data_IF_196027837719
#
_entry.id   IF_196027837719
#
_cell.length_a   1.000
_cell.length_b   1.000
_cell.length_c   1.000
_cell.angle_alpha   90.00
_cell.angle_beta   90.00
_cell.angle_gamma   90.00
#
_symmetry.space_group_name_H-M   'P 1'
#
loop_
_entity.id
_entity.type
_entity.pdbx_description
1 polymer ?
#
# COMPACT_ATOMS: atom_id res chain seq x y z
N UNK A 1 9.40 14.99 4.78
CA UNK A 1 8.48 15.31 5.13
C UNK A 1 7.72 14.73 3.88
N UNK A 2 7.02 13.84 3.70
CA UNK A 2 6.14 13.05 2.80
C UNK A 2 6.44 14.20 1.05
N UNK A 3 7.01 13.94 0.10
CA UNK A 3 7.58 14.56 -1.34
C UNK A 3 6.37 14.02 -2.61
N UNK A 4 5.12 13.70 -1.78
CA UNK A 4 3.84 13.46 -2.16
C UNK A 4 3.14 14.64 -2.99
N UNK A 5 2.76 15.02 -3.56
CA UNK A 5 1.89 15.32 -4.29
C UNK A 5 -0.02 15.44 -4.11
N UNK A 6 -0.80 15.88 -4.05
CA UNK A 6 -2.12 16.28 -4.81
C UNK A 6 -2.60 14.47 -5.14
N UNK A 7 -2.20 14.55 -6.22
CA UNK A 7 -2.49 13.80 -7.21
C UNK A 7 -1.70 12.50 -6.65
N UNK A 8 -0.68 12.09 -6.31
CA UNK A 8 0.15 10.92 -5.77
C UNK A 8 -0.80 10.33 -4.80
N UNK A 9 -0.91 11.36 -3.62
CA UNK A 9 -1.97 11.07 -2.04
C UNK A 9 -3.29 10.28 -2.90
N UNK A 10 -4.04 10.90 -4.04
CA UNK A 10 -5.13 10.21 -4.10
C UNK A 10 -4.85 9.00 -5.19
N UNK A 11 -4.15 8.89 -5.53
CA UNK A 11 -3.78 7.88 -6.01
C UNK A 11 -3.35 6.74 -5.48
N UNK A 12 -2.96 6.99 -3.97
CA UNK A 12 -2.27 5.88 -2.86
C UNK A 12 -3.64 5.51 -2.14
N UNK A 13 -4.35 6.14 -2.06
CA UNK A 13 -5.72 6.14 -1.21
C UNK A 13 -6.81 5.16 -1.82
N UNK A 14 -6.60 5.31 -3.27
CA UNK A 14 -7.42 4.46 -4.39
C UNK A 14 -7.19 2.64 -4.34
N UNK A 15 -5.54 2.82 -4.32
CA UNK A 15 -4.81 1.80 -3.96
C UNK A 15 -5.06 1.11 -2.77
N UNK A 16 -5.16 2.09 -1.70
CA UNK A 16 -4.99 1.08 -0.55
C UNK A 16 -6.32 0.96 -0.39
N UNK A 17 -7.31 1.10 -0.76
CA UNK A 17 -8.66 1.67 -0.60
C UNK A 17 -9.63 0.09 -1.19
N UNK A 18 -8.39 -0.11 -2.55
CA UNK A 18 -8.57 -1.37 -3.36
C UNK A 18 -8.21 -3.01 -2.90
N UNK A 19 -6.66 -2.65 -2.17
CA UNK A 19 -5.91 -3.57 -1.54
C UNK A 19 -6.75 -4.26 -0.45
N UNK A 20 -7.14 -3.49 0.29
CA UNK A 20 -8.16 -3.49 1.83
C UNK A 20 -9.55 -4.03 1.46
N UNK A 21 -10.14 -3.52 0.51
CA UNK A 21 -11.47 -4.34 -0.39
C UNK A 21 -11.42 -5.63 -0.32
N UNK A 22 -10.07 -5.93 -1.62
CA UNK A 22 -9.81 -7.35 -2.31
C UNK A 22 -9.55 -8.25 -0.48
N UNK A 23 -8.46 -7.85 -0.09
CA UNK A 23 -8.13 -8.59 1.58
C UNK A 23 -9.55 -8.97 2.30
N UNK A 24 -10.39 -8.05 2.64
CA UNK A 24 -11.92 -8.13 3.23
C UNK A 24 -12.38 -9.52 2.12
N UNK A 25 -12.41 -9.31 1.26
CA UNK A 25 -13.34 -10.31 0.18
C UNK A 25 -13.04 -11.46 0.49
N UNK A 26 -11.48 -11.76 0.22
CA UNK A 26 -10.54 -13.01 1.09
C UNK A 26 -10.29 -13.20 1.88
N UNK A 27 -11.22 -12.85 2.95
CA UNK A 27 -11.37 -13.26 4.53
C UNK A 27 -9.61 -12.62 5.11
N UNK A 28 -8.83 -12.15 4.41
CA UNK A 28 -7.77 -12.39 5.12
C UNK A 28 -7.55 -11.24 5.59
N UNK A 29 -6.55 -11.42 7.37
CA UNK A 29 -6.30 -10.71 8.41
C UNK A 29 -5.57 -9.90 7.78
N UNK A 30 -5.33 -8.63 8.27
CA UNK A 30 -4.37 -7.77 8.09
C UNK A 30 -3.07 -7.95 9.08
N UNK A 31 -3.26 -8.70 10.04
CA UNK A 31 -1.84 -9.44 10.84
C UNK A 31 -1.12 -10.34 9.84
N UNK A 32 -2.34 -11.20 9.19
CA UNK A 32 -1.45 -12.43 8.28
C UNK A 32 -0.70 -11.28 7.19
N UNK A 33 -1.09 -10.46 6.60
CA UNK A 33 -0.64 -9.65 5.59
C UNK A 33 0.49 -9.14 6.03
N UNK A 34 0.78 -8.61 7.61
CA UNK A 34 1.99 -8.13 7.65
C UNK A 34 3.16 -9.29 8.07
N UNK A 35 2.80 -10.30 8.66
CA UNK A 35 3.80 -11.52 8.63
C UNK A 35 4.19 -12.11 6.99
N UNK A 36 3.81 -12.20 5.92
CA UNK A 36 3.89 -12.45 5.00
C UNK A 36 4.95 -11.73 4.43
N UNK A 37 4.37 -10.39 4.43
CA UNK A 37 5.45 -9.27 3.70
C UNK A 37 6.20 -8.57 4.90
N UNK A 38 6.70 -9.15 5.93
CA UNK A 38 7.50 -8.30 7.07
C UNK A 38 7.32 -7.09 6.92
N UNK A 39 5.53 -6.61 6.69
CA UNK A 39 5.81 -4.59 6.43
C UNK A 39 5.16 -5.19 8.27
N UNK A 40 5.66 -3.86 9.26
CA UNK A 40 5.17 -3.93 10.48
C UNK A 40 3.92 -3.31 10.18
N UNK A 41 2.77 -4.16 11.02
CA UNK A 41 1.02 -4.05 11.25
C UNK A 41 0.71 -2.71 10.97
N UNK A 42 1.38 -2.05 12.15
CA UNK A 42 1.35 -0.47 11.84
C UNK A 42 1.09 0.09 10.97
N UNK A 43 1.95 0.30 9.89
CA UNK A 43 2.03 1.03 8.64
C UNK A 43 1.22 0.11 7.44
N UNK A 44 1.04 -0.92 7.52
CA UNK A 44 -0.55 -1.60 6.91
C UNK A 44 -1.42 -0.74 7.41
N UNK A 45 -1.98 -0.41 8.56
CA UNK A 45 -2.80 0.06 9.03
C UNK A 45 -2.71 1.52 8.45
N UNK A 46 -1.99 1.76 8.59
CA UNK A 46 -1.81 3.53 8.15
C UNK A 46 -2.00 3.54 6.88
N UNK A 47 -1.79 2.51 5.70
CA UNK A 47 -1.86 2.60 4.46
C UNK A 47 -3.42 2.59 4.11
N UNK A 48 -4.06 1.46 4.85
CA UNK A 48 -5.73 1.37 4.67
C UNK A 48 -6.68 2.55 5.21
N UNK A 49 -6.01 3.12 6.44
CA UNK A 49 -6.22 4.17 6.76
C UNK A 49 -6.25 5.72 6.18
N UNK A 50 -5.51 5.46 5.21
CA UNK A 50 -5.07 6.82 4.50
C UNK A 50 -4.67 8.01 5.41
N UNK A 51 -3.61 7.46 6.43
CA UNK A 51 -2.98 7.85 7.23
C UNK A 51 -1.41 8.50 6.42
N UNK A 52 -1.35 9.67 5.37
CA UNK A 52 -0.15 9.38 4.69
C UNK A 52 1.06 9.40 5.48
N UNK A 53 0.68 10.61 6.15
CA UNK A 53 2.17 11.40 7.41
C UNK A 53 2.38 10.32 8.19
N UNK A 54 1.87 8.73 8.66
CA UNK A 54 2.22 7.86 8.71
C UNK A 54 3.64 6.82 8.27
N UNK A 55 3.08 7.22 6.76
CA UNK A 55 4.16 5.88 6.40
C UNK A 55 5.72 6.39 5.82
N UNK A 56 6.66 5.99 5.95
CA UNK A 56 7.54 6.05 5.16
C UNK A 56 7.90 7.25 3.71
N UNK A 57 8.71 7.15 3.30
CA UNK A 57 9.29 7.88 1.96
C UNK A 57 8.71 6.76 1.07
N UNK A 58 8.17 7.65 -0.44
CA UNK A 58 7.35 6.83 -1.11
C UNK A 58 8.26 5.38 -1.78
N UNK A 59 8.76 5.72 -1.73
CA UNK A 59 9.35 4.25 -2.45
C UNK A 59 9.87 3.27 -1.57
N UNK A 60 9.53 3.09 -0.43
CA UNK A 60 8.92 2.18 0.17
C UNK A 60 7.89 1.92 0.41
N UNK A 61 6.80 3.10 0.16
CA UNK A 61 5.13 2.67 0.49
C UNK A 61 4.93 2.25 -1.04
N UNK A 62 5.46 2.31 -2.10
CA UNK A 62 5.51 1.58 -3.66
C UNK A 62 6.01 0.16 -3.59
N UNK A 63 7.11 -0.50 -2.41
CA UNK A 63 7.57 -1.51 -2.35
C UNK A 63 6.86 -2.61 -1.38
N UNK A 64 6.10 -1.63 -0.25
CA UNK A 64 5.07 -2.12 0.00
C UNK A 64 3.49 -2.48 -0.38
N UNK A 65 2.51 -1.60 -1.53
CA UNK A 65 2.11 -1.86 -2.48
C UNK A 65 2.08 -3.05 -3.24
N UNK A 66 3.08 -2.95 -3.79
CA UNK A 66 3.70 -4.48 -4.47
C UNK A 66 3.56 -5.94 -3.71
N UNK A 67 4.35 -5.48 -1.93
CA UNK A 67 4.12 -7.27 -1.60
C UNK A 67 2.87 -7.27 -0.93
N UNK A 68 2.00 -6.57 -0.88
CA UNK A 68 0.70 -6.56 -0.46
C UNK A 68 -0.10 -7.09 -1.27
N UNK A 69 -0.04 -6.64 -2.74
CA UNK A 69 -0.57 -7.12 -4.06
C UNK A 69 -0.27 -8.67 -4.11
N UNK A 70 1.23 -8.82 -4.29
CA UNK A 70 1.83 -10.16 -4.70
C UNK A 70 1.01 -11.45 -2.81
N UNK A 71 1.08 -10.85 -1.87
CA UNK A 71 0.46 -11.92 -1.14
C UNK A 71 -1.31 -11.99 -1.48
N UNK A 72 -1.90 -11.34 -1.94
CA UNK A 72 -3.27 -11.14 -2.30
C UNK A 72 -3.43 -12.60 -3.36
N UNK A 73 -2.51 -12.83 -4.32
CA UNK A 73 -2.56 -13.56 -5.48
C UNK A 73 -2.61 -12.71 -6.67
N UNK A 74 -2.78 -11.14 -6.82
CA UNK A 74 -2.67 -10.08 -7.95
C UNK A 74 -1.50 -10.06 -8.37
N UNK A 75 -1.66 -9.21 -9.57
CA UNK A 75 -0.30 -8.90 -10.12
C UNK A 75 0.23 -7.18 -8.95
N UNK A 76 1.02 -7.32 -8.27
CA UNK A 76 1.36 -6.11 -6.98
C UNK A 76 2.22 -5.74 -8.02
N UNK A 77 2.94 -6.28 -9.12
CA UNK A 77 3.81 -4.89 -9.87
C UNK A 77 3.15 -3.87 -10.69
N UNK A 78 1.70 -4.40 -11.18
CA UNK A 78 0.89 -3.93 -12.08
C UNK A 78 0.23 -2.38 -11.00
N UNK A 79 0.20 -3.15 -9.92
CA UNK A 79 -0.75 -2.03 -9.08
C UNK A 79 0.33 -1.09 -8.05
N UNK A 80 1.32 -1.51 -8.17
CA UNK A 80 2.34 -1.01 -7.54
C UNK A 80 2.72 0.33 -8.54
N UNK A 81 2.86 0.03 -10.02
CA UNK A 81 3.39 1.07 -11.02
C UNK A 81 2.12 2.44 -11.41
N UNK A 82 1.10 1.10 -10.76
CA UNK A 82 -0.37 2.63 -10.56
C UNK A 82 -0.13 3.58 -10.09
N UNK A 83 1.34 3.58 -8.44
CA UNK A 83 1.52 4.97 -7.78
C UNK A 83 3.06 5.16 -8.64
N UNK A 84 2.54 6.24 -9.61
CA UNK A 84 3.63 6.79 -9.87
C UNK A 84 4.88 7.62 -8.75
N UNK A 85 5.78 7.49 -8.51
CA UNK A 85 7.21 8.02 -8.07
C UNK A 85 8.07 8.57 -9.15
N UNK A 86 7.56 9.96 -9.42
CA UNK A 86 8.53 10.82 -10.30
C UNK A 86 9.60 11.16 -9.15
N UNK A 87 10.47 10.16 -9.00
CA UNK A 87 11.91 10.44 -8.39
C UNK A 87 12.52 11.56 -9.13
N UNK A 88 12.92 12.89 -8.86
CA UNK A 88 12.95 14.43 -9.54
C UNK A 88 14.63 14.46 -8.32
#
# INVERSE_FOLDING_TARGET
MNGLDAIQIEQLRQIADYLRRVREQQSVALDQVAQETFIPLRLLQALESSEIERLPEPVYVKGFIRRYGDVLGLDGSEIADAFEINLS
#
